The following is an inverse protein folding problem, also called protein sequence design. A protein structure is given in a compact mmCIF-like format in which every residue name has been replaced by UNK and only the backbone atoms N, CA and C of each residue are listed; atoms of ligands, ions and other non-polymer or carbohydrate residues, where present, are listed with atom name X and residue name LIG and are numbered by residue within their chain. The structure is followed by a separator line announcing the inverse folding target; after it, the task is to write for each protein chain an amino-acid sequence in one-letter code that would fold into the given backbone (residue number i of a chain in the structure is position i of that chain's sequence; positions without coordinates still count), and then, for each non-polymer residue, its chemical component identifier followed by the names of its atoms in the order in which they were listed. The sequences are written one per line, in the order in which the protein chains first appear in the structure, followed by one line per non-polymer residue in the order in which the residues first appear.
data_IF_624948994242
#
_entry.id   IF_624948994242
#
_cell.length_a   1.000
_cell.length_b   1.000
_cell.length_c   1.000
_cell.angle_alpha   90.00
_cell.angle_beta   90.00
_cell.angle_gamma   90.00
#
_symmetry.space_group_name_H-M   'P 1'
#
loop_
_entity.id
_entity.type
_entity.pdbx_description
1 polymer ?
#
# COMPACT_ATOMS: atom_id res chain seq x y z
N UNK A 1 27.58 17.39 7.45
CA UNK A 1 26.12 17.01 7.82
C UNK A 1 25.89 16.01 6.88
N UNK A 2 25.87 14.53 6.99
CA UNK A 2 25.73 13.79 5.91
C UNK A 2 24.78 12.94 6.48
N UNK A 3 22.97 13.82 5.69
CA UNK A 3 22.23 13.39 5.58
C UNK A 3 21.52 12.33 4.50
N UNK A 4 21.65 10.83 5.16
CA UNK A 4 20.47 9.77 4.96
C UNK A 4 20.21 10.18 3.29
N UNK A 5 20.79 9.42 2.40
CA UNK A 5 20.41 9.45 1.01
C UNK A 5 19.82 7.89 0.71
N UNK A 6 20.10 7.44 1.43
CA UNK A 6 19.58 5.88 1.57
C UNK A 6 18.21 5.41 1.40
N UNK A 7 17.19 6.12 1.63
CA UNK A 7 16.01 5.99 2.10
C UNK A 7 15.12 6.37 0.93
N UNK A 8 15.54 7.48 0.26
CA UNK A 8 14.49 7.77 -0.79
C UNK A 8 14.23 7.16 -1.56
N UNK A 9 15.24 6.20 -2.10
CA UNK A 9 14.75 5.16 -3.32
C UNK A 9 13.54 4.65 -3.56
N UNK A 10 13.64 3.38 -1.90
CA UNK A 10 12.80 2.70 -1.77
C UNK A 10 11.38 3.04 -1.56
N UNK A 11 11.19 4.44 -1.64
CA UNK A 11 9.39 5.46 -2.13
C UNK A 11 9.45 6.07 -3.49
N UNK A 12 10.64 6.35 -3.92
CA UNK A 12 10.43 6.50 -5.52
C UNK A 12 9.61 5.54 -6.24
N UNK A 13 8.77 5.89 -6.86
CA UNK A 13 7.91 5.38 -8.09
C UNK A 13 8.97 5.92 -9.46
N UNK A 14 9.58 4.90 -10.19
CA UNK A 14 9.94 5.42 -11.34
C UNK A 14 9.09 5.70 -12.41
N UNK A 15 9.27 7.45 -13.13
CA UNK A 15 8.43 8.29 -13.96
C UNK A 15 8.70 7.21 -15.13
N UNK A 16 8.07 6.04 -15.34
CA UNK A 16 7.41 5.03 -16.37
C UNK A 16 6.32 4.88 -16.78
N UNK A 17 5.85 4.09 -18.06
CA UNK A 17 4.60 3.67 -18.11
C UNK A 17 4.64 2.13 -16.94
N UNK A 18 3.34 1.50 -16.96
CA UNK A 18 3.24 0.39 -16.81
C UNK A 18 2.67 -0.75 -17.88
N UNK A 19 2.78 -1.39 -17.15
CA UNK A 19 2.52 -2.90 -18.20
C UNK A 19 1.19 -2.67 -18.72
N UNK A 20 0.15 -2.58 -17.89
CA UNK A 20 -1.36 -2.56 -18.50
C UNK A 20 -1.70 -0.98 -18.83
N UNK A 21 -0.88 0.18 -19.00
CA UNK A 21 -1.04 1.23 -19.57
C UNK A 21 -0.87 2.54 -18.02
N UNK A 22 -0.90 3.15 -18.36
CA UNK A 22 -0.78 4.61 -17.06
C UNK A 22 0.62 4.69 -16.67
N UNK A 23 0.79 5.31 -15.66
CA UNK A 23 1.55 5.33 -14.77
C UNK A 23 2.02 4.72 -13.57
N UNK A 24 3.20 4.05 -13.64
CA UNK A 24 3.71 3.10 -12.71
C UNK A 24 3.47 3.56 -11.43
N UNK A 25 3.13 2.49 -10.37
CA UNK A 25 2.87 2.74 -8.99
C UNK A 25 3.77 1.89 -8.16
N UNK A 26 4.27 1.14 -8.28
CA UNK A 26 5.45 0.06 -7.91
C UNK A 26 6.84 0.51 -7.58
N UNK A 27 7.11 0.65 -6.39
CA UNK A 27 8.76 0.94 -5.81
C UNK A 27 9.33 -0.42 -5.51
N UNK A 28 10.64 -0.49 -4.73
CA UNK A 28 10.98 -1.87 -3.98
C UNK A 28 10.35 -2.43 -3.39
N UNK A 29 8.98 -3.23 -4.04
CA UNK A 29 8.54 -4.25 -2.86
C UNK A 29 7.13 -3.95 -2.09
N UNK A 30 6.32 -2.51 -3.23
CA UNK A 30 5.76 -1.87 -2.23
C UNK A 30 4.92 -1.02 -3.24
N UNK A 31 3.35 -0.37 -3.25
CA UNK A 31 2.60 0.37 -4.28
C UNK A 31 3.10 1.65 -3.22
N UNK A 32 2.68 2.80 -3.87
CA UNK A 32 2.41 4.35 -3.69
C UNK A 32 0.76 4.17 -4.29
N UNK A 33 0.03 4.89 -3.28
CA UNK A 33 -1.67 4.57 -3.05
C UNK A 33 -1.69 5.95 -2.63
N UNK A 34 -2.83 6.67 -3.30
CA UNK A 34 -3.57 7.89 -2.92
C UNK A 34 -4.77 7.32 -2.42
N UNK A 35 -5.04 7.53 -1.41
CA UNK A 35 -6.22 7.35 -0.56
C UNK A 35 -6.57 8.88 -0.30
N UNK A 36 -7.88 9.81 -1.00
CA UNK A 36 -8.31 11.02 -0.69
C UNK A 36 -6.94 11.86 -1.46
N UNK A 37 -6.73 12.72 -0.48
CA UNK A 37 -5.52 13.35 -0.17
C UNK A 37 -4.07 13.12 0.58
N UNK A 38 -4.60 11.77 1.05
CA UNK A 38 -3.18 10.99 1.58
C UNK A 38 -2.39 10.28 0.53
N UNK A 39 -1.19 10.45 0.52
CA UNK A 39 -0.57 9.25 -0.45
C UNK A 39 0.18 8.13 0.81
N UNK A 40 -0.01 7.06 0.47
CA UNK A 40 0.60 5.84 1.45
C UNK A 40 1.04 4.79 0.82
N UNK A 41 2.47 4.22 1.44
CA UNK A 41 2.89 2.87 0.89
C UNK A 41 2.94 1.66 1.82
N UNK A 42 2.88 1.03 1.24
CA UNK A 42 1.92 -0.19 1.43
C UNK A 42 1.67 -1.53 -0.05
N UNK A 43 1.90 -2.96 0.99
CA UNK A 43 1.60 -4.03 0.34
C UNK A 43 0.55 -4.72 0.98
N UNK A 44 -0.16 -5.01 -0.25
CA UNK A 44 -1.43 -6.71 0.60
C UNK A 44 -0.45 -8.03 0.12
N UNK A 45 -1.33 -8.67 0.72
CA UNK A 45 -1.07 -9.84 0.74
C UNK A 45 -2.59 -11.30 1.50
N UNK A 46 -2.44 -11.92 0.16
CA UNK A 46 -3.92 -12.58 0.39
C UNK A 46 -3.37 -13.89 0.60
N UNK A 47 -3.81 -15.01 1.02
CA UNK A 47 -3.73 -16.64 0.79
C UNK A 47 -5.38 -16.80 1.81
N UNK A 48 -5.66 -18.41 0.92
CA UNK A 48 -6.95 -19.05 1.69
C UNK A 48 -7.08 -18.89 3.49
N UNK A 49 -7.63 -18.14 4.44
CA UNK A 49 -7.69 -18.47 5.52
C UNK A 49 -7.31 -16.90 6.13
N UNK A 50 -6.43 -15.66 4.91
CA UNK A 50 -6.51 -14.46 5.26
C UNK A 50 -6.41 -13.47 4.54
N UNK A 51 -6.67 -12.05 4.85
CA UNK A 51 -5.84 -10.76 4.24
C UNK A 51 -5.30 -10.05 4.74
N UNK A 52 -3.59 -10.05 4.45
CA UNK A 52 -3.07 -9.02 5.10
C UNK A 52 -2.49 -7.80 4.34
N UNK A 53 -2.07 -6.97 5.16
CA UNK A 53 -1.62 -5.53 4.52
C UNK A 53 -1.39 -4.61 5.34
N UNK A 54 -0.58 -4.05 4.70
CA UNK A 54 0.27 -2.76 5.58
C UNK A 54 0.90 -1.26 4.81
N UNK A 55 0.66 -0.06 5.47
CA UNK A 55 0.62 1.01 4.65
C UNK A 55 0.84 2.29 5.69
N UNK A 56 1.97 3.05 4.97
CA UNK A 56 2.53 4.11 6.35
C UNK A 56 2.31 5.70 4.82
N UNK A 57 2.12 6.65 5.88
CA UNK A 57 2.63 7.80 5.42
C UNK A 57 4.13 7.87 5.42
N UNK A 58 4.78 8.76 4.05
CA UNK A 58 6.28 8.62 4.17
C UNK A 58 7.11 9.23 5.74
N UNK A 59 6.67 10.27 5.91
CA UNK A 59 6.60 10.59 7.91
C UNK A 59 6.48 9.72 8.66
N UNK A 60 5.42 9.08 8.76
CA UNK A 60 4.99 7.65 9.68
C UNK A 60 3.96 8.09 10.34
N UNK A 61 3.65 9.40 10.19
CA UNK A 61 2.51 10.14 11.38
C UNK A 61 1.41 9.30 10.92
N UNK A 62 0.95 8.34 9.94
CA UNK A 62 -0.09 7.45 10.17
C UNK A 62 0.73 5.97 9.35
N UNK A 63 -0.10 5.10 10.21
CA UNK A 63 0.30 3.52 9.84
C UNK A 63 -0.71 2.83 10.13
N UNK A 64 -1.33 1.82 9.14
CA UNK A 64 -1.77 0.86 9.70
C UNK A 64 -1.06 -0.63 9.18
N UNK A 65 -1.66 -1.95 10.12
CA UNK A 65 -1.25 -3.24 9.73
C UNK A 65 -2.51 -3.63 9.94
N UNK A 66 -2.82 -4.75 9.07
CA UNK A 66 -4.27 -5.56 9.49
C UNK A 66 -3.81 -6.67 8.80
N UNK A 67 -4.48 -7.90 9.71
CA UNK A 67 -4.84 -8.92 9.31
C UNK A 67 -5.92 -9.39 9.31
N UNK A 68 -7.08 -10.10 8.49
CA UNK A 68 -8.48 -10.52 8.67
C UNK A 68 -8.68 -11.70 8.13
N UNK A 69 -9.61 -12.64 8.16
CA UNK A 69 -9.53 -13.86 8.20
C UNK A 69 -10.38 -13.69 6.51
N UNK A 70 -10.21 -14.42 6.27
CA UNK A 70 -10.98 -14.55 4.80
C UNK A 70 -10.98 -15.90 3.72
N UNK A 71 -11.95 -16.34 3.50
CA UNK A 71 -11.99 -17.96 2.85
C UNK A 71 -11.94 -17.72 1.20
N UNK A 72 -12.14 -16.66 0.84
CA UNK A 72 -10.96 -16.54 -0.55
C UNK A 72 -10.01 -15.90 -1.00
N UNK A 73 -9.02 -15.88 -1.61
CA UNK A 73 -8.07 -15.40 -1.99
C UNK A 73 -8.14 -14.81 -3.07
N UNK A 74 -7.58 -13.48 -3.57
CA UNK A 74 -7.39 -12.79 -4.69
C UNK A 74 -8.19 -12.43 -5.39
N UNK A 75 -9.50 -12.64 -4.67
CA UNK A 75 -10.43 -11.91 -4.82
C UNK A 75 -10.41 -10.41 -5.92
N UNK A 76 -10.82 -10.34 -7.05
CA UNK A 76 -10.76 -9.02 -7.92
C UNK A 76 -11.27 -7.57 -7.32
N UNK A 77 -11.78 -7.68 -6.63
CA UNK A 77 -12.50 -6.48 -6.04
C UNK A 77 -11.82 -6.47 -4.58
N UNK A 78 -11.65 -5.04 -3.95
CA UNK A 78 -11.63 -5.38 -2.86
C UNK A 78 -12.38 -5.80 -1.74
N UNK A 79 -11.94 -6.75 -1.25
CA UNK A 79 -12.52 -7.16 0.65
C UNK A 79 -13.37 -6.01 1.10
N UNK A 80 -14.84 -6.23 1.34
CA UNK A 80 -15.49 -5.04 2.41
C UNK A 80 -15.23 -4.90 3.53
N UNK A 81 -14.80 -5.44 4.48
CA UNK A 81 -14.10 -5.41 5.51
C UNK A 81 -12.89 -4.95 5.95
N UNK A 82 -11.56 -5.02 4.40
CA UNK A 82 -10.29 -4.41 4.44
C UNK A 82 -11.01 -3.01 4.42
N UNK A 83 -11.72 -2.81 3.27
CA UNK A 83 -12.33 -1.31 2.85
C UNK A 83 -12.75 -1.05 4.12
N UNK A 84 -13.41 -0.92 5.10
CA UNK A 84 -14.15 -0.66 6.46
C UNK A 84 -12.49 -0.15 7.25
N UNK A 85 -11.67 -0.95 7.05
CA UNK A 85 -10.94 -0.36 8.07
C UNK A 85 -9.75 0.53 7.63
N UNK A 86 -9.57 0.31 6.25
CA UNK A 86 -9.17 1.53 6.06
C UNK A 86 -9.72 3.12 6.05
N UNK A 87 -10.70 2.96 5.93
CA UNK A 87 -11.50 4.51 5.82
C UNK A 87 -11.48 4.08 7.08
N UNK A 88 -11.70 3.36 8.56
CA UNK A 88 -11.91 3.79 9.93
C UNK A 88 -10.54 4.12 10.33
N UNK A 89 -9.05 4.00 9.81
CA UNK A 89 -8.36 4.27 9.95
C UNK A 89 -7.65 5.85 9.37
N UNK A 90 -8.81 6.66 9.02
CA UNK A 90 -8.34 8.05 8.19
C UNK A 90 -7.44 8.34 7.74
N UNK A 91 -7.12 7.87 6.76
CA UNK A 91 -6.17 8.19 5.33
C UNK A 91 -7.17 8.71 4.39
#
# INVERSE_FOLDING_TARGET
MSGNHRSAVRFTVPGVPSYEGGKATHTSGMSRIEIGDTVVWGKTGGRYGYLNGFGATRDLSRTLVHSVNAADAKGEAQNPVVGRIIAAAGF
#
